data_IF_713177806775
#
_entry.id   IF_713177806775
#
_cell.length_a   1.000
_cell.length_b   1.000
_cell.length_c   1.000
_cell.angle_alpha   90.00
_cell.angle_beta   90.00
_cell.angle_gamma   90.00
#
_symmetry.space_group_name_H-M   'P 1'
#
loop_
_entity.id
_entity.type
_entity.pdbx_description
1 polymer ?
#
# COMPACT_ATOMS: atom_id res chain seq x y z
N UNK A 1 31.04 -12.28 -8.95
CA UNK A 1 31.61 -10.93 -8.32
C UNK A 1 30.85 -9.77 -8.20
N UNK A 2 31.19 -9.47 -6.78
CA UNK A 2 29.93 -7.95 -6.13
C UNK A 2 31.44 -7.15 -5.75
N UNK A 3 31.35 -5.86 -7.15
CA UNK A 3 32.20 -4.97 -6.23
C UNK A 3 31.10 -3.74 -5.39
N UNK A 4 31.72 -3.65 -4.20
CA UNK A 4 31.48 -2.64 -3.33
C UNK A 4 32.22 -1.27 -4.03
N UNK A 5 31.62 -0.15 -4.18
CA UNK A 5 32.70 1.21 -4.40
C UNK A 5 31.95 2.01 -3.61
N UNK A 6 32.53 3.43 -3.28
CA UNK A 6 32.32 4.69 -2.80
C UNK A 6 31.86 5.45 -3.52
N UNK A 7 31.40 6.60 -3.23
CA UNK A 7 30.85 7.79 -3.79
C UNK A 7 31.65 8.01 -5.15
N UNK A 8 32.78 7.81 -5.31
CA UNK A 8 33.47 8.20 -6.07
C UNK A 8 33.69 7.22 -7.28
N UNK A 9 33.04 5.95 -7.15
CA UNK A 9 32.84 4.92 -8.18
C UNK A 9 34.33 4.49 -7.83
N UNK A 10 35.42 4.35 -7.16
CA UNK A 10 36.39 3.39 -6.65
C UNK A 10 35.98 2.42 -5.83
N UNK A 11 36.56 1.21 -6.02
CA UNK A 11 36.45 -0.34 -5.60
C UNK A 11 36.98 -0.47 -4.59
N UNK A 12 36.64 -0.22 -3.28
CA UNK A 12 36.54 -0.59 -1.76
C UNK A 12 37.05 -2.10 -1.54
N UNK A 13 35.91 -2.83 -2.29
CA UNK A 13 36.25 -4.48 -1.94
C UNK A 13 35.33 -5.26 -3.27
N UNK A 14 35.95 -6.14 -3.83
CA UNK A 14 35.00 -6.94 -4.58
C UNK A 14 35.28 -8.96 -3.60
N UNK A 15 34.17 -8.98 -3.47
CA UNK A 15 33.72 -10.23 -3.12
C UNK A 15 32.81 -11.24 -3.33
N UNK A 16 33.09 -12.21 -3.63
CA UNK A 16 31.88 -13.21 -4.37
C UNK A 16 30.57 -13.29 -3.34
N UNK A 17 29.62 -13.49 -3.76
CA UNK A 17 28.51 -14.02 -3.30
C UNK A 17 28.70 -14.98 -2.60
N UNK A 18 28.36 -15.16 -1.26
CA UNK A 18 28.26 -16.63 -0.81
C UNK A 18 26.59 -17.28 0.28
N UNK A 19 26.49 -18.24 0.56
CA UNK A 19 25.41 -18.83 1.51
C UNK A 19 24.52 -17.85 2.06
N UNK A 20 25.37 -16.50 2.67
CA UNK A 20 24.98 -15.88 3.35
C UNK A 20 24.38 -14.78 2.77
N UNK A 21 24.46 -14.53 1.56
CA UNK A 21 23.88 -13.15 1.02
C UNK A 21 22.48 -13.73 -0.20
N UNK A 22 22.23 -12.47 1.20
CA UNK A 22 20.22 -12.48 0.31
C UNK A 22 19.94 -11.45 -0.58
N UNK A 23 18.90 -10.66 -0.75
CA UNK A 23 18.04 -9.66 -1.34
C UNK A 23 16.82 -9.87 -0.08
N UNK A 24 16.09 -9.43 -0.08
CA UNK A 24 14.60 -9.18 0.69
C UNK A 24 13.91 -8.06 0.20
N UNK A 25 13.20 -8.14 -0.13
CA UNK A 25 11.83 -7.11 -0.84
C UNK A 25 10.66 -7.19 -0.28
N UNK A 26 10.02 -6.65 0.40
CA UNK A 26 8.64 -6.46 1.26
C UNK A 26 8.43 -4.72 0.46
N UNK A 27 7.16 -4.98 -0.23
CA UNK A 27 6.74 -3.56 -0.68
C UNK A 27 6.36 -2.43 0.10
N UNK A 28 6.64 -1.76 0.08
CA UNK A 28 6.54 -0.34 0.96
C UNK A 28 6.74 -0.61 2.88
N UNK A 29 7.90 -1.49 2.66
CA UNK A 29 8.71 -1.66 4.32
C UNK A 29 10.25 -2.16 3.85
N UNK A 30 10.75 -2.52 2.89
CA UNK A 30 12.30 -3.31 3.31
C UNK A 30 12.51 -3.34 1.70
N UNK A 31 13.66 -3.23 0.86
CA UNK A 31 13.91 -3.53 -0.21
C UNK A 31 15.75 -3.18 0.38
N UNK A 32 16.51 -4.80 0.18
CA UNK A 32 17.63 -4.38 0.55
C UNK A 32 18.62 -5.68 0.32
N UNK A 33 19.41 -5.66 0.30
CA UNK A 33 20.22 -6.83 0.12
C UNK A 33 21.48 -6.98 1.29
N UNK A 34 21.68 -8.18 1.68
CA UNK A 34 22.68 -8.87 3.00
C UNK A 34 24.13 -9.22 2.06
N UNK A 35 24.68 -8.86 2.28
CA UNK A 35 26.45 -9.44 2.01
C UNK A 35 27.00 -10.00 3.11
N UNK A 36 27.33 -10.79 2.99
CA UNK A 36 28.30 -11.75 4.71
C UNK A 36 29.49 -11.58 3.92
N UNK A 37 30.80 -11.67 4.40
CA UNK A 37 32.32 -12.18 3.99
C UNK A 37 33.22 -11.65 5.63
N UNK A 38 33.94 -12.57 5.56
CA UNK A 38 35.26 -11.61 6.52
C UNK A 38 36.19 -11.16 5.67
N UNK A 39 37.15 -10.30 6.58
CA UNK A 39 38.24 -9.53 6.07
C UNK A 39 39.39 -9.65 7.70
N UNK A 40 40.50 -9.76 7.20
CA UNK A 40 41.71 -9.47 8.12
C UNK A 40 41.72 -8.33 8.87
N UNK A 41 41.38 -7.42 7.99
CA UNK A 41 41.19 -6.40 8.37
C UNK A 41 40.39 -5.38 8.21
N UNK A 42 40.14 -4.43 9.03
CA UNK A 42 38.49 -3.98 8.96
C UNK A 42 38.38 -2.42 8.13
N UNK A 43 37.40 -2.88 6.51
CA UNK A 43 36.53 -1.34 5.70
C UNK A 43 35.75 -0.97 6.86
N UNK A 44 35.95 0.71 6.51
CA UNK A 44 34.42 1.08 7.54
C UNK A 44 33.91 1.46 6.54
N UNK A 45 32.67 1.25 5.71
CA UNK A 45 31.89 1.64 4.91
C UNK A 45 30.93 2.58 4.96
N UNK A 46 31.08 3.90 4.44
CA UNK A 46 30.57 5.21 4.53
C UNK A 46 28.92 5.26 3.87
N UNK A 47 28.18 5.90 4.26
CA UNK A 47 27.15 6.31 3.99
C UNK A 47 26.92 6.54 2.68
N UNK A 48 26.35 5.80 1.70
CA UNK A 48 26.23 5.91 0.13
C UNK A 48 27.21 5.23 -0.48
N UNK A 49 28.47 4.43 0.01
CA UNK A 49 29.13 3.05 -0.16
C UNK A 49 27.71 2.06 -1.25
N UNK A 50 28.20 1.87 -2.72
CA UNK A 50 26.99 1.09 -3.11
C UNK A 50 27.55 0.20 -3.85
N UNK A 51 26.36 -0.98 -4.20
CA UNK A 51 26.81 -1.92 -5.20
C UNK A 51 25.63 -1.91 -6.09
N UNK A 52 26.17 -2.21 -7.41
CA UNK A 52 25.34 -2.54 -8.73
C UNK A 52 25.33 -4.03 -8.88
N UNK A 53 24.47 -4.66 -9.21
CA UNK A 53 24.07 -5.86 -9.20
C UNK A 53 22.63 -6.05 -10.34
N UNK A 54 22.24 -7.29 -10.67
CA UNK A 54 21.11 -7.62 -11.44
C UNK A 54 20.07 -7.33 -10.59
N UNK A 55 19.75 -7.01 -9.98
CA UNK A 55 18.67 -6.58 -8.59
C UNK A 55 18.47 -4.92 -8.86
N UNK A 56 19.51 -4.29 -9.38
CA UNK A 56 19.26 -2.59 -9.40
C UNK A 56 20.58 -2.13 -8.36
N UNK A 57 20.79 -0.60 -8.14
CA UNK A 57 21.50 -0.25 -7.64
C UNK A 57 21.52 -0.34 -5.63
N UNK A 58 22.22 -1.04 -4.51
CA UNK A 58 22.16 -0.57 -3.42
C UNK A 58 23.34 -0.07 -2.68
N UNK A 59 22.92 0.99 -1.77
CA UNK A 59 23.57 1.76 -0.70
C UNK A 59 23.51 1.67 0.62
N UNK A 60 24.45 1.99 1.27
CA UNK A 60 25.06 2.35 2.58
C UNK A 60 24.02 3.22 3.13
N UNK A 61 22.36 3.00 3.30
CA UNK A 61 21.86 4.02 4.22
C UNK A 61 21.99 4.23 5.91
N UNK A 62 22.91 2.82 6.44
CA UNK A 62 22.59 3.34 7.74
C UNK A 62 24.04 2.96 8.44
N UNK A 63 24.76 3.64 9.53
CA UNK A 63 26.05 3.06 10.18
C UNK A 63 26.25 1.54 9.99
N UNK A 64 26.65 1.13 9.63
CA UNK A 64 27.02 -0.13 10.12
C UNK A 64 28.80 -0.57 10.51
N UNK A 65 29.09 -1.95 11.03
CA UNK A 65 29.87 -1.88 11.68
C UNK A 65 30.42 -4.01 11.77
N UNK A 66 31.86 -3.78 11.67
CA UNK A 66 32.11 -5.66 11.41
C UNK A 66 32.07 -6.06 12.85
N UNK A 67 31.97 -7.51 13.20
CA UNK A 67 32.19 -7.89 14.35
C UNK A 67 33.09 -8.38 14.21
N UNK A 68 34.21 -8.08 15.21
CA UNK A 68 35.70 -9.00 15.59
C UNK A 68 35.06 -10.22 16.10
N UNK A 69 36.10 -10.93 15.09
CA UNK A 69 35.99 -12.88 15.05
C UNK A 69 37.15 -13.42 16.07
N UNK A 70 37.17 -14.00 17.56
CA UNK A 70 37.76 -14.46 18.22
C UNK A 70 38.63 -15.67 17.63
N UNK A 71 38.01 -16.34 16.77
CA UNK A 71 38.82 -17.74 16.50
C UNK A 71 39.71 -17.35 15.28
N UNK A 72 39.49 -17.02 14.62
CA UNK A 72 40.49 -16.25 13.05
C UNK A 72 40.93 -15.02 13.22
N UNK A 73 40.60 -14.26 14.10
CA UNK A 73 41.17 -12.76 14.57
C UNK A 73 40.40 -11.61 13.17
N UNK A 74 39.78 -12.25 12.88
CA UNK A 74 39.37 -11.37 11.70
C UNK A 74 38.16 -10.57 11.74
N UNK A 75 37.65 -9.87 10.72
CA UNK A 75 36.23 -8.94 10.65
C UNK A 75 35.43 -9.72 10.07
N UNK A 76 34.11 -9.82 10.93
CA UNK A 76 32.73 -10.97 10.29
C UNK A 76 31.68 -9.53 10.07
N UNK A 77 31.47 -9.47 8.52
CA UNK A 77 30.37 -8.62 7.95
C UNK A 77 28.99 -8.77 7.71
N UNK A 78 28.04 -8.49 8.30
CA UNK A 78 26.59 -8.82 7.63
C UNK A 78 26.35 -7.48 6.84
N UNK A 79 27.11 -6.64 6.07
CA UNK A 79 26.37 -5.42 5.08
C UNK A 79 25.30 -5.82 4.83
N UNK A 80 24.65 -4.96 5.15
CA UNK A 80 23.05 -4.39 4.81
C UNK A 80 23.59 -3.23 3.63
N UNK A 81 22.88 -3.28 2.32
CA UNK A 81 22.95 -2.02 1.23
C UNK A 81 21.00 -2.53 1.24
N UNK A 82 20.97 -1.27 1.44
CA UNK A 82 19.36 -0.60 0.90
C UNK A 82 18.94 -0.16 -0.31
N UNK A 83 17.68 -0.50 -1.46
CA UNK A 83 18.06 -0.52 -2.80
C UNK A 83 18.05 1.44 -2.59
N UNK A 84 18.45 1.85 -3.73
CA UNK A 84 18.87 3.76 -3.93
C UNK A 84 18.09 4.34 -3.74
N UNK A 85 16.33 3.90 -3.39
CA UNK A 85 15.36 5.21 -2.87
C UNK A 85 15.71 5.37 -1.22
N UNK A 86 16.16 4.07 -0.72
CA UNK A 86 16.00 4.13 0.83
C UNK A 86 16.51 5.63 1.58
N UNK A 87 17.76 6.05 1.04
CA UNK A 87 18.30 7.24 1.63
C UNK A 87 17.22 8.06 1.67
N UNK A 88 16.42 8.84 0.94
CA UNK A 88 15.56 9.07 1.06
C UNK A 88 14.62 9.40 2.81
N UNK A 89 14.94 8.57 3.20
CA UNK A 89 14.47 7.88 4.58
C UNK A 89 15.10 9.08 5.42
N UNK A 90 16.40 9.12 5.23
CA UNK A 90 17.40 10.12 5.87
C UNK A 90 16.84 11.80 5.26
N UNK A 91 16.06 11.96 4.63
CA UNK A 91 15.77 13.47 4.07
C UNK A 91 14.20 13.94 4.91
N UNK A 92 14.31 14.90 5.31
CA UNK A 92 12.84 15.62 5.39
C UNK A 92 12.34 16.03 4.10
N UNK A 93 11.02 15.89 4.25
CA UNK A 93 10.41 16.41 3.19
C UNK A 93 9.51 17.50 3.27
N UNK A 94 9.86 18.60 2.87
CA UNK A 94 9.45 20.17 2.23
C UNK A 94 9.10 20.64 1.10
N UNK A 95 7.89 21.32 1.47
CA UNK A 95 7.16 22.17 0.74
C UNK A 95 7.09 22.86 -0.47
N UNK A 96 8.50 23.78 -0.12
CA UNK A 96 9.38 24.30 -1.07
C UNK A 96 10.70 23.92 -0.39
N UNK A 97 11.30 23.36 -1.43
CA UNK A 97 12.37 22.64 -0.81
C UNK A 97 14.14 23.30 -1.34
N UNK A 98 13.33 24.41 -2.78
CA UNK A 98 14.73 25.55 -2.96
C UNK A 98 15.42 26.49 -2.12
N UNK A 99 14.25 26.88 -1.39
CA UNK A 99 14.50 28.18 -0.80
C UNK A 99 14.95 28.02 0.86
N UNK A 100 15.54 28.47 1.36
CA UNK A 100 16.73 28.50 2.67
C UNK A 100 15.57 28.78 3.73
N UNK A 101 15.42 27.98 4.96
CA UNK A 101 14.70 28.51 6.43
C UNK A 101 12.86 27.51 5.88
N UNK A 102 12.97 26.24 5.65
CA UNK A 102 11.74 25.89 5.27
C UNK A 102 11.24 25.04 6.31
N UNK A 103 9.45 25.45 6.69
CA UNK A 103 8.55 24.70 7.29
C UNK A 103 8.57 23.22 6.98
N UNK A 104 9.01 22.29 8.10
CA UNK A 104 8.97 21.03 7.73
C UNK A 104 7.84 20.55 7.83
N UNK A 105 6.17 21.20 8.35
CA UNK A 105 5.34 20.82 8.77
C UNK A 105 3.77 21.48 7.56
N UNK A 106 3.00 20.97 7.16
CA UNK A 106 2.69 21.57 6.26
C UNK A 106 1.32 20.47 5.88
N UNK A 107 0.09 21.38 5.18
CA UNK A 107 -0.60 20.32 5.00
C UNK A 107 -1.34 20.66 3.45
N UNK A 108 -1.64 20.23 2.47
CA UNK A 108 -2.19 20.52 1.11
C UNK A 108 -3.30 19.77 0.63
N UNK A 109 -4.44 20.34 0.18
CA UNK A 109 -5.44 19.27 -0.43
C UNK A 109 -5.42 19.50 -2.14
N UNK A 110 -4.79 18.47 -2.32
CA UNK A 110 -4.17 18.50 -4.04
C UNK A 110 -4.62 16.95 -4.00
N UNK A 111 -4.90 16.56 -5.50
CA UNK A 111 -4.52 15.38 -6.16
C UNK A 111 -3.10 14.60 -6.37
N UNK A 112 -2.90 13.59 -6.55
CA UNK A 112 -1.79 12.97 -6.02
C UNK A 112 -0.53 13.02 -7.15
N UNK A 113 -0.71 13.74 -8.33
CA UNK A 113 0.13 14.57 -9.49
C UNK A 113 1.06 15.35 -8.29
N UNK A 114 0.32 16.61 -8.20
CA UNK A 114 0.54 17.66 -7.32
C UNK A 114 1.30 17.28 -6.22
N UNK A 115 0.88 16.58 -5.48
CA UNK A 115 1.78 15.74 -4.17
C UNK A 115 3.03 15.10 -4.53
N UNK A 116 2.91 14.18 -5.43
CA UNK A 116 4.18 13.30 -6.22
C UNK A 116 4.94 14.66 -6.69
N UNK A 117 4.99 15.84 -7.57
CA UNK A 117 5.17 16.61 -8.12
C UNK A 117 6.32 17.59 -6.87
N UNK A 118 5.84 17.77 -5.28
CA UNK A 118 6.51 18.32 -4.32
C UNK A 118 7.77 17.32 -4.22
N UNK A 119 7.85 15.59 -3.81
CA UNK A 119 8.22 14.70 -4.12
C UNK A 119 9.89 15.06 -5.36
N UNK A 120 9.59 15.38 -5.92
CA UNK A 120 10.00 15.27 -7.59
C UNK A 120 11.02 16.41 -7.24
N UNK A 121 10.58 17.54 -6.98
CA UNK A 121 11.12 18.95 -6.64
C UNK A 121 12.19 18.52 -5.39
N UNK A 122 11.77 17.83 -4.50
CA UNK A 122 12.70 17.75 -3.06
C UNK A 122 14.12 16.49 -3.41
N UNK A 123 14.03 15.79 -4.73
CA UNK A 123 15.00 15.08 -4.94
C UNK A 123 15.87 15.94 -6.02
N UNK A 124 15.26 16.89 -6.53
CA UNK A 124 15.70 17.70 -7.48
C UNK A 124 16.49 18.49 -6.83
N UNK A 125 16.67 18.88 -5.45
CA UNK A 125 16.99 20.40 -4.63
C UNK A 125 18.12 19.37 -4.15
N UNK A 126 17.77 18.24 -3.95
CA UNK A 126 19.26 17.37 -3.22
C UNK A 126 20.21 17.09 -4.19
N UNK A 127 19.53 17.15 -5.75
CA UNK A 127 20.81 16.62 -6.59
C UNK A 127 20.63 15.19 -6.86
N UNK A 128 19.78 14.43 -6.70
CA UNK A 128 19.33 12.84 -6.84
C UNK A 128 19.23 12.44 -7.60
N UNK A 129 19.82 11.53 -8.27
CA UNK A 129 19.06 10.77 -9.75
C UNK A 129 19.56 9.17 -9.83
N UNK A 130 19.05 8.61 -10.57
CA UNK A 130 19.47 7.43 -10.73
C UNK A 130 20.58 7.05 -12.34
N UNK A 131 21.78 6.30 -11.60
CA UNK A 131 22.19 6.66 -12.71
C UNK A 131 22.41 8.04 -14.03
N UNK A 132 22.16 9.32 -13.40
CA UNK A 132 22.52 10.50 -13.99
C UNK A 132 20.89 10.53 -14.64
N UNK A 133 20.44 10.15 -14.61
CA UNK A 133 18.02 10.80 -14.40
C UNK A 133 17.99 11.27 -13.23
N UNK A 134 17.35 12.00 -13.96
CA UNK A 134 16.34 12.31 -12.90
C UNK A 134 15.21 11.92 -12.82
N UNK A 135 14.62 11.62 -11.53
CA UNK A 135 13.61 11.03 -11.15
C UNK A 135 12.06 11.64 -11.67
N UNK A 136 11.44 10.40 -11.90
CA UNK A 136 9.66 10.50 -12.62
C UNK A 136 8.76 10.28 -12.33
N UNK A 137 7.73 10.87 -12.03
CA UNK A 137 6.80 9.59 -11.31
C UNK A 137 6.00 8.66 -12.28
N UNK A 138 4.98 7.67 -12.07
CA UNK A 138 3.98 6.90 -13.10
C UNK A 138 2.76 6.78 -12.22
N UNK A 139 1.45 7.46 -12.43
CA UNK A 139 0.11 7.26 -11.74
C UNK A 139 -0.70 6.17 -12.75
N UNK A 140 -0.92 4.90 -11.99
CA UNK A 140 -1.78 3.87 -12.72
C UNK A 140 -2.50 4.59 -13.15
N UNK A 141 -3.65 4.30 -14.34
CA UNK A 141 -5.06 4.69 -14.56
C UNK A 141 -5.80 4.17 -13.22
N UNK A 142 -6.15 3.13 -13.06
CA UNK A 142 -6.90 2.63 -12.21
C UNK A 142 -6.86 3.68 -10.60
N UNK A 143 -6.19 4.50 -10.11
CA UNK A 143 -5.71 5.14 -9.49
C UNK A 143 -6.47 6.56 -9.37
N UNK A 144 -7.54 6.43 -8.85
CA UNK A 144 -8.38 7.23 -8.88
C UNK A 144 -8.02 8.87 -8.37
N UNK A 145 -7.97 10.05 -9.62
CA UNK A 145 -7.80 11.59 -9.65
C UNK A 145 -8.69 12.04 -8.79
N UNK A 146 -8.82 12.21 -7.34
CA UNK A 146 -9.10 13.30 -6.30
C UNK A 146 -8.45 13.65 -5.71
N UNK A 147 -9.06 14.98 -5.68
CA UNK A 147 -7.80 15.65 -4.54
C UNK A 147 -8.18 15.64 -3.01
N UNK A 148 -7.00 14.86 -2.01
CA UNK A 148 -7.31 14.82 -0.72
C UNK A 148 -6.34 15.82 0.18
N UNK A 149 -6.89 15.75 1.14
CA UNK A 149 -6.19 16.63 2.55
C UNK A 149 -5.03 15.74 2.88
N UNK A 150 -3.83 15.99 2.71
CA UNK A 150 -2.53 15.80 3.40
C UNK A 150 -2.13 16.94 4.27
N UNK A 151 -1.24 16.55 5.61
CA UNK A 151 -0.80 16.91 6.45
C UNK A 151 0.88 15.94 6.81
N UNK A 152 1.73 16.78 6.35
CA UNK A 152 3.00 16.04 6.52
C UNK A 152 3.66 17.18 7.90
N UNK A 153 4.06 15.91 8.99
CA UNK A 153 4.74 16.92 9.93
C UNK A 153 6.04 16.00 10.60
N UNK A 154 7.49 17.38 10.00
CA UNK A 154 8.78 16.72 9.66
C UNK A 154 8.83 14.90 9.19
N UNK A 155 7.94 14.43 8.44
CA UNK A 155 8.14 13.54 7.49
C UNK A 155 9.08 13.38 6.81
N UNK A 156 9.84 12.19 6.69
CA UNK A 156 10.80 12.05 5.61
C UNK A 156 10.33 12.06 3.91
N UNK A 157 10.85 12.21 3.24
CA UNK A 157 10.52 12.00 2.04
C UNK A 157 9.84 10.42 1.38
N UNK A 158 10.54 9.33 2.19
CA UNK A 158 10.28 7.80 1.47
C UNK A 158 8.94 7.79 2.74
N UNK A 159 8.57 7.97 3.94
CA UNK A 159 7.67 7.80 4.35
C UNK A 159 6.21 8.48 3.80
N UNK A 160 6.36 9.89 3.13
CA UNK A 160 5.20 10.72 2.49
C UNK A 160 4.99 10.34 1.24
N UNK A 161 5.81 9.59 0.33
CA UNK A 161 5.51 8.52 -0.84
C UNK A 161 4.73 7.62 -0.35
N UNK A 162 5.23 6.73 0.99
CA UNK A 162 3.63 5.26 1.61
C UNK A 162 2.44 5.99 1.90
N UNK A 163 2.70 7.18 2.89
CA UNK A 163 1.80 8.04 3.39
C UNK A 163 0.68 8.05 1.76
N UNK A 164 1.07 8.58 1.11
CA UNK A 164 0.62 9.31 -0.10
C UNK A 164 -0.44 8.13 -0.83
N UNK A 165 0.49 6.86 -1.28
CA UNK A 165 -0.09 5.68 -1.29
C UNK A 165 -1.25 4.99 -0.96
N UNK A 166 -1.06 5.38 0.60
CA UNK A 166 -2.08 4.60 1.74
C UNK A 166 -3.21 5.26 1.57
N UNK A 167 -3.19 6.84 1.20
CA UNK A 167 -4.34 7.90 1.10
C UNK A 167 -4.98 7.68 -0.04
N UNK A 168 -4.27 7.09 -0.76
CA UNK A 168 -5.19 6.84 -2.39
C UNK A 168 -5.57 5.69 -2.65
N UNK A 169 -5.53 4.74 -1.78
CA UNK A 169 -5.90 3.75 -1.56
C UNK A 169 -4.89 2.33 -2.83
N UNK A 170 -3.55 2.99 -2.97
CA UNK A 170 -3.01 2.28 -4.30
C UNK A 170 -1.39 2.24 -3.29
N UNK A 171 -0.53 1.35 -3.61
CA UNK A 171 0.71 0.89 -3.76
C UNK A 171 1.41 1.76 -4.54
N UNK A 172 3.04 1.79 -3.88
CA UNK A 172 4.00 2.73 -3.97
C UNK A 172 5.41 1.84 -4.31
N UNK A 173 5.74 1.61 -5.43
CA UNK A 173 7.21 1.15 -6.13
C UNK A 173 7.89 1.79 -6.40
N UNK A 174 9.13 1.60 -6.47
CA UNK A 174 10.49 2.04 -7.66
C UNK A 174 10.94 1.18 -8.39
N UNK A 175 11.31 1.74 -9.83
CA UNK A 175 11.71 0.87 -10.85
C UNK A 175 12.97 1.87 -11.41
N UNK A 176 13.77 1.97 -11.22
CA UNK A 176 15.08 2.70 -11.52
C UNK A 176 14.56 4.18 -11.37
N UNK A 177 14.42 4.90 -11.98
CA UNK A 177 14.22 6.26 -12.07
C UNK A 177 12.58 6.81 -11.56
N UNK A 178 11.96 5.41 -11.47
CA UNK A 178 10.24 5.90 -11.68
C UNK A 178 9.53 5.38 -10.30
N UNK A 179 8.93 6.88 -10.17
CA UNK A 179 8.31 6.13 -8.95
C UNK A 179 6.72 5.89 -9.48
N UNK A 180 6.36 4.87 -9.19
CA UNK A 180 5.56 3.82 -9.50
C UNK A 180 3.96 4.54 -8.47
N UNK A 181 2.85 4.71 -8.80
CA UNK A 181 1.69 4.60 -8.02
C UNK A 181 0.22 3.64 -8.39
N UNK A 182 -0.10 2.62 -7.51
CA UNK A 182 -0.66 2.02 -8.39
C UNK A 182 -1.05 0.49 -7.90
N UNK A 183 -1.62 -0.22 -8.73
CA UNK A 183 -1.51 -1.39 -8.04
C UNK A 183 -0.28 -2.33 -8.65
N UNK A 184 0.78 -3.03 -8.12
CA UNK A 184 1.74 -3.73 -8.20
C UNK A 184 1.06 -5.15 -8.42
N UNK A 185 1.04 -5.36 -9.76
CA UNK A 185 0.80 -6.61 -10.97
C UNK A 185 1.92 -6.81 -11.57
N UNK A 186 3.22 -7.78 -11.10
CA UNK A 186 4.23 -7.86 -12.13
C UNK A 186 4.02 -9.18 -12.53
N UNK A 187 4.12 -9.04 -13.95
CA UNK A 187 4.39 -10.35 -15.41
C UNK A 187 3.21 -10.72 -15.21
N UNK A 188 3.08 -12.01 -15.92
CA UNK A 188 2.16 -13.19 -16.31
C UNK A 188 1.87 -13.92 -15.47
N UNK A 189 0.81 -14.21 -15.72
CA UNK A 189 -0.17 -15.53 -14.64
C UNK A 189 1.03 -16.71 -14.47
N UNK A 190 1.47 -16.98 -13.00
CA UNK A 190 2.37 -18.42 -13.10
C UNK A 190 1.45 -19.47 -12.25
N UNK A 191 0.99 -20.01 -12.95
CA UNK A 191 0.32 -21.17 -12.32
C UNK A 191 1.35 -21.97 -10.86
N UNK A 192 0.92 -21.68 -9.80
CA UNK A 192 1.52 -22.69 -8.49
C UNK A 192 1.05 -23.91 -8.31
N UNK A 193 1.51 -24.63 -8.78
CA UNK A 193 1.27 -26.46 -8.48
C UNK A 193 2.27 -27.00 -7.37
N UNK A 194 2.11 -27.05 -6.84
CA UNK A 194 2.82 -28.25 -5.49
C UNK A 194 2.95 -29.58 -6.13
N UNK A 195 4.67 -29.75 -6.00
CA UNK A 195 5.25 -30.64 -6.54
C UNK A 195 5.90 -30.74 -8.05
N UNK A 196 5.93 -29.37 -8.37
CA UNK A 196 6.01 -28.85 -9.53
C UNK A 196 6.86 -27.75 -9.63
N UNK A 197 6.38 -26.80 -9.24
CA UNK A 197 7.18 -25.54 -8.83
C UNK A 197 6.80 -24.59 -7.78
N UNK A 198 6.11 -25.29 -6.63
CA UNK A 198 6.03 -25.56 -4.83
C UNK A 198 6.30 -26.28 -4.61
N UNK A 199 7.44 -26.33 -3.56
CA UNK A 199 7.92 -26.99 -2.86
C UNK A 199 6.79 -27.12 -1.58
N UNK A 200 6.58 -26.27 -0.50
CA UNK A 200 5.68 -26.29 -0.25
C UNK A 200 4.71 -24.99 0.44
N UNK A 201 3.48 -25.48 0.43
CA UNK A 201 2.68 -23.84 0.36
C UNK A 201 1.82 -24.28 2.06
N UNK A 202 2.53 -23.42 3.01
CA UNK A 202 1.72 -23.33 4.28
C UNK A 202 0.60 -22.35 4.18
N UNK A 203 -0.03 -22.75 4.61
CA UNK A 203 -1.05 -21.45 4.74
C UNK A 203 -1.31 -21.08 6.27
N UNK A 204 -1.23 -19.66 6.21
CA UNK A 204 -1.70 -18.98 7.73
C UNK A 204 -3.20 -18.98 7.79
N UNK A 205 -3.90 -19.33 8.66
CA UNK A 205 -5.33 -18.74 8.80
C UNK A 205 -5.05 -17.31 8.63
N UNK A 206 -5.96 -16.56 8.03
CA UNK A 206 -6.14 -15.01 8.62
C UNK A 206 -6.49 -14.51 10.19
N UNK A 207 -5.52 -13.51 10.62
CA UNK A 207 -6.37 -13.19 11.93
C UNK A 207 -7.74 -12.61 11.71
N UNK A 208 -8.38 -11.62 10.40
CA UNK A 208 -9.44 -11.49 10.44
C UNK A 208 -10.71 -12.24 10.94
N UNK A 209 -11.79 -12.00 11.42
CA UNK A 209 -13.06 -12.46 11.78
C UNK A 209 -13.48 -13.56 10.84
N UNK A 210 -13.25 -14.18 10.29
CA UNK A 210 -14.40 -15.22 9.38
C UNK A 210 -15.77 -15.23 9.67
N UNK A 211 -16.42 -14.70 8.73
CA UNK A 211 -17.68 -14.47 8.20
C UNK A 211 -18.03 -15.30 7.67
N UNK A 212 -19.69 -15.89 7.25
CA UNK A 212 -20.39 -16.58 6.14
C UNK A 212 -21.51 -15.74 5.81
N UNK A 213 -22.06 -15.07 6.96
CA UNK A 213 -23.25 -14.08 7.30
C UNK A 213 -22.59 -12.98 7.64
N UNK A 214 -23.37 -11.78 6.82
CA UNK A 214 -23.02 -10.32 7.67
C UNK A 214 -24.09 -9.57 7.24
N UNK A 215 -24.46 -9.13 8.56
CA UNK A 215 -25.34 -8.04 9.01
C UNK A 215 -24.61 -6.47 8.20
N UNK A 216 -24.89 -6.10 8.11
CA UNK A 216 -24.32 -4.60 7.26
C UNK A 216 -25.50 -3.32 7.52
N UNK A 217 -24.82 -2.77 8.22
CA UNK A 217 -25.71 -0.78 8.76
C UNK A 217 -24.75 -0.01 7.94
N UNK A 218 -24.96 0.88 7.58
CA UNK A 218 -24.80 2.16 7.39
C UNK A 218 -24.59 3.67 8.37
N UNK A 219 -24.16 4.34 7.97
CA UNK A 219 -24.28 5.27 8.74
C UNK A 219 -25.64 5.89 9.23
N UNK A 220 -25.69 6.90 10.45
CA UNK A 220 -27.00 7.21 11.51
C UNK A 220 -27.25 8.54 10.49
N UNK A 221 -26.16 9.50 10.30
CA UNK A 221 -26.09 10.69 9.52
C UNK A 221 -27.21 10.99 8.00
N UNK A 222 -28.27 11.65 8.00
CA UNK A 222 -29.26 12.36 7.26
C UNK A 222 -30.41 11.21 6.86
N UNK A 223 -31.04 10.44 7.89
CA UNK A 223 -31.66 9.95 8.14
C UNK A 223 -33.18 10.19 8.32
N UNK A 224 -34.23 10.75 7.39
CA UNK A 224 -35.66 11.10 7.52
C UNK A 224 -35.88 10.35 8.57
N UNK A 225 -36.64 11.37 9.48
CA UNK A 225 -37.71 10.59 10.43
C UNK A 225 -38.63 9.37 10.09
N UNK A 226 -38.94 9.39 9.18
CA UNK A 226 -40.02 8.69 8.60
C UNK A 226 -38.73 7.48 7.58
N UNK A 227 -37.99 7.58 7.30
CA UNK A 227 -37.26 6.45 7.19
C UNK A 227 -37.40 4.81 7.95
N UNK A 228 -38.17 3.81 7.07
CA UNK A 228 -38.30 3.10 7.78
C UNK A 228 -39.13 2.93 9.25
N UNK A 229 -40.48 2.77 8.98
CA UNK A 229 -41.02 2.82 10.11
C UNK A 229 -41.15 2.03 11.11
N UNK A 230 -40.89 1.89 12.16
CA UNK A 230 -40.33 1.08 12.83
C UNK A 230 -41.58 0.57 13.90
N UNK A 231 -41.79 -1.40 13.43
CA UNK A 231 -42.99 -1.98 14.14
C UNK A 231 -42.98 -1.73 15.32
N UNK A 232 -43.51 -0.77 16.09
CA UNK A 232 -43.69 -0.55 17.80
C UNK A 232 -43.56 -1.87 18.33
N UNK A 233 -43.48 -2.86 17.64
CA UNK A 233 -43.75 -4.14 18.26
C UNK A 233 -42.15 -5.03 18.86
N UNK A 234 -41.37 -4.08 17.67
CA UNK A 234 -39.58 -4.61 18.21
C UNK A 234 -38.93 -3.62 19.45
N UNK A 235 -39.99 -2.80 19.73
CA UNK A 235 -39.16 -2.40 21.16
C UNK A 235 -39.09 -3.23 21.97
N UNK A 236 -37.80 -4.15 22.43
CA UNK A 236 -37.25 -4.16 23.56
C UNK A 236 -36.49 -2.80 24.28
N UNK A 237 -36.86 -2.73 25.29
CA UNK A 237 -36.13 -1.19 26.45
C UNK A 237 -35.84 -0.52 25.54
N UNK A 238 -36.13 0.26 24.54
CA UNK A 238 -35.92 1.65 24.22
C UNK A 238 -34.44 1.70 23.16
N UNK A 239 -33.92 0.83 23.41
CA UNK A 239 -32.65 1.49 22.10
C UNK A 239 -32.86 0.82 20.43
N UNK A 240 -32.94 1.89 20.04
CA UNK A 240 -33.56 2.64 18.73
C UNK A 240 -32.53 3.44 18.16
N UNK A 241 -31.43 2.65 17.70
CA UNK A 241 -30.34 3.74 17.07
C UNK A 241 -30.56 3.79 15.36
N UNK A 242 -31.21 4.36 14.75
CA UNK A 242 -31.79 4.84 13.99
C UNK A 242 -30.72 5.00 12.16
N UNK A 243 -30.33 3.61 11.76
CA UNK A 243 -28.99 3.50 11.15
C UNK A 243 -30.05 3.12 9.28
N UNK A 244 -28.85 3.63 8.66
CA UNK A 244 -29.36 3.24 6.94
C UNK A 244 -28.82 1.40 7.25
N UNK A 245 -30.26 1.04 6.22
CA UNK A 245 -30.40 -0.72 6.23
C UNK A 245 -29.86 -0.76 5.17
N UNK A 246 -29.77 -2.16 4.75
CA UNK A 246 -29.73 -3.15 3.54
C UNK A 246 -31.25 -2.70 2.61
N UNK A 247 -31.56 -2.69 1.24
CA UNK A 247 -32.56 -2.99 0.96
C UNK A 247 -33.49 -3.62 1.61
N UNK A 248 -34.97 -3.60 1.28
CA UNK A 248 -36.24 -4.07 1.92
C UNK A 248 -36.71 -5.57 1.34
N UNK A 249 -36.68 -6.51 2.58
CA UNK A 249 -36.53 -7.78 2.28
C UNK A 249 -35.07 -8.86 1.97
N UNK A 250 -34.14 -7.99 2.42
CA UNK A 250 -32.48 -8.02 2.21
C UNK A 250 -31.95 -7.87 4.03
N UNK A 251 -32.39 -9.11 5.12
CA UNK A 251 -31.47 -8.70 5.90
C UNK A 251 -30.29 -9.35 6.16
N UNK A 252 -29.41 -9.91 5.71
CA UNK A 252 -28.12 -9.82 5.73
C UNK A 252 -27.82 -10.50 4.17
N UNK A 253 -26.57 -10.68 4.10
CA UNK A 253 -25.64 -11.03 2.73
C UNK A 253 -24.92 -12.52 3.25
N UNK A 254 -25.04 -13.42 2.61
CA UNK A 254 -24.71 -14.47 2.79
C UNK A 254 -23.37 -15.12 1.71
N UNK A 255 -22.46 -15.30 2.36
CA UNK A 255 -21.36 -15.92 1.04
C UNK A 255 -21.75 -16.77 0.29
N UNK A 256 -22.55 -17.56 0.47
CA UNK A 256 -23.09 -18.79 -0.41
C UNK A 256 -24.79 -18.89 -0.57
N UNK A 257 -25.51 -19.14 -1.72
CA UNK A 257 -26.61 -19.67 -1.77
C UNK A 257 -27.47 -19.74 -0.93
N UNK A 258 -28.33 -19.85 -0.43
CA UNK A 258 -29.41 -21.08 0.43
C UNK A 258 -28.38 -21.72 2.34
N UNK A 259 -27.75 -20.95 2.74
CA UNK A 259 -26.81 -21.44 3.65
C UNK A 259 -27.94 -21.49 4.88
N UNK A 260 -27.42 -22.83 5.69
CA UNK A 260 -28.66 -22.95 6.97
C UNK A 260 -27.92 -21.83 7.95
N UNK A 261 -28.96 -21.59 8.96
CA UNK A 261 -28.50 -20.79 10.17
C UNK A 261 -27.17 -21.17 11.01
N UNK A 262 -27.05 -22.60 10.67
CA UNK A 262 -25.83 -23.49 11.48
C UNK A 262 -24.38 -23.72 10.44
N UNK A 263 -24.67 -23.49 9.13
CA UNK A 263 -23.77 -22.85 8.52
C UNK A 263 -23.08 -21.40 8.39
N UNK A 264 -24.35 -20.50 9.23
CA UNK A 264 -23.71 -19.22 9.19
C UNK A 264 -22.75 -18.62 10.27
N UNK A 265 -21.61 -18.53 9.67
CA UNK A 265 -20.60 -17.50 11.10
C UNK A 265 -21.22 -16.44 10.70
N UNK A 266 -22.04 -15.60 11.83
CA UNK A 266 -22.51 -14.13 12.09
C UNK A 266 -21.84 -13.24 12.26
N UNK A 267 -21.26 -12.03 11.43
CA UNK A 267 -20.57 -10.85 11.44
C UNK A 267 -21.40 -9.59 11.26
N UNK A 268 -21.55 -8.14 12.08
CA UNK A 268 -21.90 -6.95 11.56
C UNK A 268 -20.86 -6.35 11.39
N UNK A 269 -21.16 -5.63 10.24
CA UNK A 269 -20.36 -4.35 9.55
C UNK A 269 -20.98 -3.28 9.79
N UNK A 270 -20.35 -2.24 10.06
CA UNK A 270 -20.99 -0.84 10.38
C UNK A 270 -20.30 0.31 8.99
N UNK A 271 -20.79 0.81 8.59
CA UNK A 271 -20.30 1.71 6.78
C UNK A 271 -20.53 3.45 7.66
N UNK A 272 -19.86 3.76 8.71
CA UNK A 272 -19.68 5.34 8.99
C UNK A 272 -20.30 6.31 7.58
N UNK A 273 -19.22 5.98 6.74
CA UNK A 273 -19.19 6.54 5.16
C UNK A 273 -20.20 6.70 4.76
N UNK A 274 -21.45 5.59 5.00
CA UNK A 274 -22.41 5.37 3.63
C UNK A 274 -23.53 6.01 4.64
N UNK A 275 -23.88 7.39 3.61
CA UNK A 275 -25.26 7.81 4.29
C UNK A 275 -26.20 8.99 3.16
N UNK A 276 -27.43 8.96 2.78
CA UNK A 276 -28.09 9.69 2.27
C UNK A 276 -27.17 10.99 1.51
N UNK A 277 -27.63 10.72 0.46
CA UNK A 277 -27.08 12.38 -0.59
C UNK A 277 -27.92 13.26 -0.05
N UNK A 278 -28.07 14.70 0.27
CA UNK A 278 -28.89 15.50 0.30
C UNK A 278 -30.05 15.73 -1.18
N UNK A 279 -29.33 14.93 -1.99
CA UNK A 279 -30.23 15.17 -3.07
C UNK A 279 -30.63 13.63 -4.19
N UNK A 280 -31.05 12.47 -3.38
CA UNK A 280 -31.18 11.64 -3.92
C UNK A 280 -32.48 11.25 -2.96
N UNK A 281 -33.29 11.67 -3.17
CA UNK A 281 -34.43 10.85 -2.67
C UNK A 281 -34.91 8.99 -3.31
N UNK A 282 -34.35 7.84 -2.56
CA UNK A 282 -34.38 6.59 -2.30
C UNK A 282 -34.71 6.12 -4.13
N UNK A 283 -32.82 6.00 -4.62
CA UNK A 283 -33.15 5.47 -5.29
C UNK A 283 -32.27 4.28 -5.64
N UNK A 284 -32.61 3.00 -5.72
CA UNK A 284 -31.58 1.89 -5.27
C UNK A 284 -29.98 2.12 -6.25
N UNK A 285 -29.05 2.45 -5.32
CA UNK A 285 -27.57 2.33 -5.88
C UNK A 285 -26.79 1.84 -5.20
N UNK A 286 -25.95 0.64 -5.57
CA UNK A 286 -24.97 -0.39 -4.60
C UNK A 286 -23.48 0.19 -4.52
N UNK A 287 -23.65 0.34 -3.40
CA UNK A 287 -22.61 1.49 -2.81
C UNK A 287 -21.19 0.98 -3.81
N UNK A 288 -19.84 2.19 -4.67
CA UNK A 288 -19.23 1.93 -5.31
C UNK A 288 -17.40 0.95 -4.30
N UNK A 289 -17.62 1.59 -3.61
CA UNK A 289 -16.61 0.82 -2.30
C UNK A 289 -16.74 0.13 -1.27
N UNK A 290 -16.94 -1.10 -2.12
CA UNK A 290 -17.22 -2.39 -1.28
C UNK A 290 -16.18 -3.07 -1.03
N UNK A 291 -15.86 -3.43 0.49
CA UNK A 291 -14.49 -4.05 1.03
C UNK A 291 -14.35 -5.31 -0.15
N UNK A 292 -13.22 -5.52 -0.20
CA UNK A 292 -12.83 -6.77 -1.46
C UNK A 292 -13.33 -8.25 -0.83
N UNK A 293 -13.66 -8.50 -0.17
CA UNK A 293 -14.28 -10.10 0.06
C UNK A 293 -16.02 -9.68 -0.49
N UNK A 294 -16.26 -8.77 0.21
CA UNK A 294 -18.20 -8.30 -0.18
C UNK A 294 -17.79 -8.20 -2.00
N UNK A 295 -16.86 -7.46 -2.62
CA UNK A 295 -17.15 -7.07 -4.11
C UNK A 295 -17.27 -8.31 -4.90
N UNK A 296 -16.12 -9.68 -4.32
CA UNK A 296 -15.87 -11.12 -5.11
C UNK A 296 -17.26 -11.79 -4.54
N UNK A 297 -18.10 -11.46 -3.74
CA UNK A 297 -19.26 -12.52 -3.33
C UNK A 297 -20.74 -11.43 -4.01
N UNK A 298 -20.51 -10.54 -4.34
CA UNK A 298 -21.65 -9.53 -5.08
C UNK A 298 -21.50 -10.19 -7.00
N UNK A 299 -20.40 -10.18 -7.21
CA UNK A 299 -19.99 -10.26 -8.63
C UNK A 299 -20.06 -12.05 -9.07
N UNK A 300 -20.69 -12.61 -8.29
CA UNK A 300 -21.16 -14.21 -8.20
C UNK A 300 -22.44 -14.76 -8.30
N UNK A 301 -23.15 -13.62 -8.02
CA UNK A 301 -24.66 -13.48 -7.89
C UNK A 301 -25.57 -13.81 -9.25
N UNK A 302 -26.15 -14.46 -9.77
CA UNK A 302 -26.63 -14.45 -11.21
C UNK A 302 -27.40 -13.45 -11.71
N UNK A 303 -27.18 -12.85 -12.69
CA UNK A 303 -27.85 -11.47 -13.32
C UNK A 303 -29.06 -12.29 -13.64
N UNK A 304 -30.07 -11.97 -12.95
CA UNK A 304 -31.42 -11.90 -13.49
C UNK A 304 -31.96 -10.41 -14.61
N UNK A 305 -32.09 -11.35 -15.51
CA UNK A 305 -32.60 -10.43 -17.32
C UNK A 305 -33.79 -9.81 -16.64
N UNK A 306 -33.56 -8.31 -16.72
CA UNK A 306 -34.82 -7.08 -16.88
C UNK A 306 -34.42 -6.36 -17.85
N UNK A 307 -34.04 -6.89 -18.90
CA UNK A 307 -33.84 -5.41 -20.40
C UNK A 307 -34.77 -4.27 -20.18
N UNK A 308 -34.29 -3.38 -19.77
CA UNK A 308 -35.35 -1.86 -20.44
C UNK A 308 -34.72 -1.03 -20.54
N UNK A 309 -34.40 -1.39 -22.18
CA UNK A 309 -34.06 -0.30 -23.09
C UNK A 309 -34.87 1.20 -22.69
N UNK A 310 -33.96 2.24 -22.33
CA UNK A 310 -34.87 3.71 -22.99
C UNK A 310 -34.11 4.30 -24.17
N UNK A 311 -35.11 4.60 -25.17
CA UNK A 311 -34.65 5.20 -26.28
C UNK A 311 -35.05 6.64 -25.64
N UNK A 312 -33.89 7.70 -26.13
CA UNK A 312 -33.99 9.16 -26.11
C UNK A 312 -34.73 9.67 -27.33
N UNK A 313 -36.02 10.15 -26.70
CA UNK A 313 -37.18 11.10 -27.05
C UNK A 313 -36.45 12.37 -27.31
N UNK A 314 -36.30 13.30 -28.36
CA UNK A 314 -35.86 14.57 -28.25
C UNK A 314 -37.17 15.58 -28.53
N UNK A 315 -37.33 15.83 -27.05
CA UNK A 315 -38.42 17.52 -27.29
C UNK A 315 -37.84 18.71 -26.90
#
# INVERSE_FOLDING_TARGET
MIDIKDISSAILLSTPPNEGCKRKLTLQKEDYILLKFSLENPIYFKLGTYVECDFGLFEVCDLQSPTFNTDNAGYDYELRLDAHYWKWKNKIFKYTPETSGQEASWSLTAPLNVQASIVLRNLKALGYTYKGQDFDFSIDSTVENKSLLMTYDNTNILDACFEMAKKWDCECWMTDNIIHFGKCEFGDYVNMEIAKNVGEMSRSESQSTYATRIYTFGSTRNIPANYRPVDEAVVVNGVVQKRLMLPEGTPYIDAYPKMSTEEAIEQVVIFDEVYPGELELCRTSLPRNIPKPLRMLMERLPKRSGMLTVSRTQG
#
